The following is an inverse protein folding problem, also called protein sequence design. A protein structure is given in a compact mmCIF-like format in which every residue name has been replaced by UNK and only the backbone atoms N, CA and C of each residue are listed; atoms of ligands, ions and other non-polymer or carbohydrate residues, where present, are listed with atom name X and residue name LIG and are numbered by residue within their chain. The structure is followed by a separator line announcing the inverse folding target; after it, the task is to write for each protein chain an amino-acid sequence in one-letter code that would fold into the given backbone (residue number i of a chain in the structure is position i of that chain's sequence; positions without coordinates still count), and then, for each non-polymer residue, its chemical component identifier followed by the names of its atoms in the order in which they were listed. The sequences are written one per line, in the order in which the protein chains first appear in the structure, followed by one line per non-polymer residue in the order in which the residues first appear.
data_IF_229127848618
#
_entry.id   IF_229127848618
#
_cell.length_a   1.000
_cell.length_b   1.000
_cell.length_c   1.000
_cell.angle_alpha   90.00
_cell.angle_beta   90.00
_cell.angle_gamma   90.00
#
_symmetry.space_group_name_H-M   'P 1'
#
loop_
_entity.id
_entity.type
_entity.pdbx_description
1 polymer ?
#
# COMPACT_ATOMS: atom_id res chain seq x y z
N UNK A 1 20.59 16.11 28.34
CA UNK A 1 21.31 15.76 26.72
C UNK A 1 20.86 14.32 26.68
N UNK A 2 19.79 14.11 25.56
CA UNK A 2 19.70 13.02 25.55
C UNK A 2 19.69 12.63 24.17
N UNK A 3 19.79 11.24 23.37
CA UNK A 3 19.93 10.71 22.10
C UNK A 3 18.70 9.94 21.93
N UNK A 4 17.93 10.02 20.72
CA UNK A 4 16.73 9.89 20.31
C UNK A 4 17.12 8.90 19.23
N UNK A 5 16.22 7.84 18.85
CA UNK A 5 16.49 7.25 17.49
C UNK A 5 15.69 8.43 16.67
N UNK A 6 15.94 7.82 14.75
CA UNK A 6 15.84 8.90 13.91
C UNK A 6 14.49 9.19 14.22
N UNK A 7 13.53 7.64 14.11
CA UNK A 7 12.24 7.59 14.11
C UNK A 7 11.72 8.74 15.56
N UNK A 8 12.10 8.52 16.70
CA UNK A 8 11.79 9.81 17.96
C UNK A 8 12.08 10.92 17.43
N UNK A 9 13.47 11.41 17.45
CA UNK A 9 13.95 12.93 16.63
C UNK A 9 12.74 13.27 15.06
N UNK A 10 12.03 12.17 14.64
CA UNK A 10 11.57 12.62 13.27
C UNK A 10 10.18 13.02 13.79
N UNK A 11 9.55 12.59 14.97
CA UNK A 11 8.18 12.53 15.30
C UNK A 11 8.17 14.21 16.71
N UNK A 12 9.36 14.15 17.14
CA UNK A 12 9.96 15.44 18.53
C UNK A 12 9.96 16.26 17.16
N UNK A 13 10.41 16.48 16.27
CA UNK A 13 10.84 17.69 15.61
C UNK A 13 10.12 18.30 14.58
N UNK A 14 9.28 17.23 14.25
CA UNK A 14 8.08 17.15 12.97
C UNK A 14 9.03 16.81 11.42
N UNK A 15 10.36 16.20 11.68
CA UNK A 15 10.81 16.11 10.49
C UNK A 15 10.82 14.72 9.24
N UNK A 16 10.70 14.80 8.39
CA UNK A 16 11.00 13.53 7.92
C UNK A 16 12.12 12.62 8.00
N UNK A 17 12.05 11.27 8.40
CA UNK A 17 13.38 10.03 8.22
C UNK A 17 14.19 10.57 7.15
N UNK A 18 13.48 10.55 5.67
CA UNK A 18 14.55 11.11 4.55
C UNK A 18 15.11 12.62 5.12
N UNK A 19 14.79 13.53 5.48
CA UNK A 19 15.50 14.61 5.43
C UNK A 19 16.50 14.38 6.60
N UNK A 20 16.29 13.73 7.44
CA UNK A 20 17.53 13.30 8.62
C UNK A 20 18.36 12.75 8.33
N UNK A 21 18.43 11.82 7.19
CA UNK A 21 19.25 10.98 6.37
C UNK A 21 20.02 11.99 5.86
N UNK A 22 19.79 13.23 5.43
CA UNK A 22 20.27 13.81 4.30
C UNK A 22 21.59 14.89 5.00
N UNK A 23 20.63 15.10 6.14
CA UNK A 23 21.24 16.10 7.45
C UNK A 23 22.70 15.31 7.96
N UNK A 24 22.23 13.74 8.08
CA UNK A 24 23.24 13.05 8.51
C UNK A 24 24.22 13.56 7.40
N UNK A 25 24.19 12.38 6.40
CA UNK A 25 25.09 12.84 5.31
C UNK A 25 26.04 14.03 5.01
N UNK A 26 25.42 14.98 5.39
CA UNK A 26 26.30 16.18 5.12
C UNK A 26 26.98 16.78 6.59
N UNK A 27 26.78 16.36 7.24
CA UNK A 27 27.30 16.22 8.62
C UNK A 27 26.62 17.80 9.12
N UNK A 28 25.24 18.12 8.87
CA UNK A 28 24.75 19.11 9.73
C UNK A 28 24.12 18.72 11.00
N UNK A 29 23.73 17.59 12.00
CA UNK A 29 23.61 17.68 13.10
C UNK A 29 24.44 16.09 13.00
N UNK A 30 24.15 16.51 14.49
CA UNK A 30 25.32 15.61 15.70
C UNK A 30 24.39 13.98 15.74
N UNK A 31 24.91 13.06 15.42
CA UNK A 31 24.65 11.73 15.40
C UNK A 31 25.39 10.43 15.64
N UNK A 32 25.09 9.43 16.02
CA UNK A 32 25.60 7.77 16.51
C UNK A 32 24.83 6.94 16.30
N UNK A 33 25.94 5.89 15.35
CA UNK A 33 25.64 4.61 14.73
C UNK A 33 26.16 3.74 16.00
N UNK A 34 24.96 3.18 16.77
CA UNK A 34 25.19 2.21 17.46
C UNK A 34 24.10 0.78 17.01
N UNK A 35 25.03 -0.69 16.98
CA UNK A 35 23.92 -1.48 16.19
C UNK A 35 23.42 -1.46 15.29
N UNK A 36 23.49 -0.97 14.49
CA UNK A 36 23.34 -0.94 13.36
C UNK A 36 21.79 0.43 12.70
N UNK A 37 21.95 1.32 14.02
CA UNK A 37 21.23 1.88 14.38
C UNK A 37 21.06 3.67 14.52
N UNK A 38 20.71 4.26 14.22
CA UNK A 38 21.00 5.93 13.75
C UNK A 38 20.64 6.68 15.19
N UNK A 39 21.48 7.37 16.18
CA UNK A 39 21.13 7.80 17.20
C UNK A 39 20.60 9.51 16.98
N UNK A 40 20.33 10.00 17.20
CA UNK A 40 20.72 11.78 17.31
C UNK A 40 20.69 12.36 18.24
N UNK A 41 21.37 13.54 18.60
CA UNK A 41 21.38 13.97 19.57
C UNK A 41 20.00 15.14 19.86
N UNK A 42 19.23 15.22 20.95
CA UNK A 42 18.24 15.81 21.18
C UNK A 42 18.49 17.37 21.24
N UNK A 43 19.26 17.95 20.08
CA UNK A 43 19.07 19.54 20.04
C UNK A 43 17.74 20.21 19.15
N UNK A 44 17.16 21.23 18.98
CA UNK A 44 16.47 21.80 18.44
C UNK A 44 17.02 21.96 16.93
N UNK A 45 16.80 21.50 15.78
CA UNK A 45 17.12 21.70 14.88
C UNK A 45 17.10 22.99 14.33
N UNK A 46 18.22 23.59 13.83
CA UNK A 46 18.28 24.49 13.36
C UNK A 46 17.64 24.75 12.09
N UNK A 47 16.73 26.02 12.14
CA UNK A 47 15.94 26.20 11.03
C UNK A 47 17.16 26.88 10.35
N UNK A 48 17.42 26.21 9.32
CA UNK A 48 17.92 26.86 7.88
C UNK A 48 17.34 27.35 7.03
N UNK A 49 17.30 28.39 6.49
CA UNK A 49 16.66 29.34 5.72
C UNK A 49 16.75 28.48 4.42
N UNK A 50 16.19 28.11 3.40
CA UNK A 50 15.86 27.71 2.07
C UNK A 50 16.85 28.17 1.25
N UNK A 51 18.21 27.29 0.89
CA UNK A 51 18.89 27.59 -0.16
C UNK A 51 18.21 27.22 -1.52
N UNK A 52 18.08 27.98 -2.39
CA UNK A 52 17.75 27.72 -3.62
C UNK A 52 18.50 26.17 -4.39
N UNK A 53 17.54 25.63 -5.52
CA UNK A 53 17.77 24.60 -6.37
C UNK A 53 16.72 24.66 -7.58
N UNK A 54 16.76 24.55 -8.57
CA UNK A 54 15.81 24.04 -9.77
C UNK A 54 14.85 24.96 -9.82
N UNK A 55 14.34 26.23 -10.11
CA UNK A 55 13.07 27.22 -11.39
C UNK A 55 12.86 25.57 -11.57
N UNK A 56 11.64 26.21 -12.13
CA UNK A 56 10.50 25.32 -13.12
C UNK A 56 9.81 24.04 -12.65
N UNK A 57 8.67 24.09 -11.94
CA UNK A 57 7.76 23.33 -11.77
C UNK A 57 6.05 24.18 -12.66
N UNK A 58 6.56 24.18 -13.86
CA UNK A 58 5.02 24.46 -14.86
C UNK A 58 3.75 23.43 -13.83
N UNK A 59 2.77 24.27 -13.97
CA UNK A 59 1.37 23.74 -13.61
C UNK A 59 0.69 23.50 -14.52
N UNK A 60 0.42 21.85 -14.27
CA UNK A 60 -0.99 21.10 -14.67
C UNK A 60 -1.95 20.99 -13.85
N UNK A 61 -3.37 21.71 -14.19
CA UNK A 61 -4.51 20.84 -13.19
C UNK A 61 -5.12 20.00 -13.84
N UNK A 62 -5.00 18.79 -13.05
CA UNK A 62 -6.15 17.89 -13.37
C UNK A 62 -7.38 17.66 -12.81
N UNK A 63 -8.42 18.46 -13.02
CA UNK A 63 -10.05 18.17 -12.80
C UNK A 63 -10.00 16.44 -13.71
N UNK A 64 -10.78 15.85 -13.09
CA UNK A 64 -11.45 14.70 -13.48
C UNK A 64 -11.84 13.63 -12.26
N UNK A 65 -13.55 14.11 -12.32
CA UNK A 65 -14.51 13.35 -11.41
C UNK A 65 -14.39 11.86 -12.41
N UNK A 66 -14.42 10.86 -11.44
CA UNK A 66 -15.30 9.55 -12.05
C UNK A 66 -15.91 9.24 -11.07
N UNK A 67 -17.20 9.80 -11.52
CA UNK A 67 -18.66 9.14 -10.95
C UNK A 67 -19.08 8.05 -10.45
N UNK A 68 -19.50 7.37 -9.69
CA UNK A 68 -19.96 5.94 -9.37
C UNK A 68 -21.01 5.46 -10.53
N UNK A 69 -20.62 4.30 -11.37
CA UNK A 69 -21.02 3.76 -12.17
C UNK A 69 -21.19 2.09 -11.17
N UNK A 70 -22.13 1.35 -10.24
CA UNK A 70 -21.94 -0.08 -10.08
C UNK A 70 -22.35 -0.53 -11.19
N UNK A 71 -21.17 -1.97 -11.14
CA UNK A 71 -21.73 -3.31 -11.82
C UNK A 71 -21.94 -4.30 -10.53
N UNK A 72 -23.10 -4.94 -10.35
CA UNK A 72 -23.31 -5.99 -9.67
C UNK A 72 -23.29 -7.04 -10.94
N UNK A 73 -22.25 -7.82 -10.51
CA UNK A 73 -21.97 -9.11 -11.76
C UNK A 73 -22.41 -10.17 -10.79
N UNK A 74 -23.50 -11.04 -10.87
CA UNK A 74 -24.35 -12.09 -10.26
C UNK A 74 -23.90 -13.12 -11.10
N UNK A 75 -23.31 -14.48 -9.61
CA UNK A 75 -23.34 -15.94 -10.97
C UNK A 75 -24.15 -15.51 -11.77
N UNK A 76 -23.87 -16.26 -13.22
CA UNK A 76 -25.04 -17.62 -13.96
C UNK A 76 -24.12 -18.67 -14.42
N UNK A 77 -24.99 -19.73 -14.00
CA UNK A 77 -24.82 -21.44 -14.02
C UNK A 77 -25.35 -21.69 -15.42
N UNK A 78 -25.22 -21.71 -16.23
CA UNK A 78 -25.59 -22.69 -17.65
C UNK A 78 -25.28 -23.47 -18.12
N UNK A 79 -25.03 -24.57 -17.92
CA UNK A 79 -25.93 -25.52 -18.44
C UNK A 79 -26.84 -25.36 -19.95
N UNK A 80 -26.02 -25.69 -20.79
CA UNK A 80 -26.31 -25.70 -22.03
C UNK A 80 -25.00 -26.57 -23.57
N UNK A 81 -24.02 -26.69 -22.93
CA UNK A 81 -23.02 -27.85 -23.63
C UNK A 81 -23.11 -29.26 -23.95
N UNK A 82 -24.62 -29.90 -23.52
CA UNK A 82 -24.45 -31.48 -23.78
C UNK A 82 -24.64 -32.02 -24.84
N UNK A 83 -25.05 -31.16 -25.98
CA UNK A 83 -25.31 -31.54 -27.46
C UNK A 83 -24.39 -31.39 -28.76
N UNK A 84 -23.19 -30.66 -28.27
CA UNK A 84 -22.11 -30.50 -29.42
C UNK A 84 -21.21 -31.78 -29.46
N UNK A 85 -21.22 -32.82 -28.22
CA UNK A 85 -20.12 -33.86 -28.64
C UNK A 85 -20.37 -35.24 -29.27
N UNK A 86 -21.88 -35.22 -29.15
CA UNK A 86 -22.34 -36.27 -30.20
C UNK A 86 -22.26 -36.48 -31.59
N UNK A 87 -21.82 -35.23 -32.40
CA UNK A 87 -22.06 -35.13 -34.00
C UNK A 87 -19.83 -34.97 -34.18
N UNK A 88 -19.39 -35.00 -33.60
CA UNK A 88 -17.80 -34.86 -33.81
C UNK A 88 -17.40 -36.91 -33.47
N UNK A 89 -17.63 -37.01 -32.89
CA UNK A 89 -17.60 -38.99 -32.80
C UNK A 89 -17.42 -39.58 -33.74
N UNK A 90 -18.66 -39.75 -34.48
CA UNK A 90 -19.31 -40.09 -35.70
C UNK A 90 -18.53 -39.75 -36.98
N UNK A 91 -17.94 -38.47 -37.08
CA UNK A 91 -17.59 -38.45 -38.76
C UNK A 91 -16.32 -39.13 -38.48
N UNK A 92 -15.16 -39.24 -37.13
CA UNK A 92 -13.99 -39.73 -36.96
C UNK A 92 -13.51 -40.92 -37.43
N UNK A 93 -14.86 -41.83 -37.26
CA UNK A 93 -14.97 -43.37 -37.25
C UNK A 93 -14.97 -43.87 -38.68
N UNK A 94 -14.68 -42.67 -39.88
CA UNK A 94 -14.95 -43.88 -41.03
C UNK A 94 -13.99 -43.90 -42.29
N UNK A 95 -12.82 -42.65 -42.01
CA UNK A 95 -11.37 -43.00 -43.05
C UNK A 95 -10.59 -42.93 -42.01
N UNK A 96 -9.64 -43.70 -42.61
CA UNK A 96 -8.16 -43.74 -42.54
C UNK A 96 -7.65 -44.53 -41.41
N UNK A 97 -7.42 -45.78 -41.28
CA UNK A 97 -6.39 -46.75 -41.98
C UNK A 97 -4.84 -46.12 -41.17
N UNK A 98 -5.05 -46.98 -40.35
CA UNK A 98 -3.40 -48.29 -39.63
C UNK A 98 -2.43 -46.68 -39.01
N UNK A 99 -2.88 -46.11 -37.36
CA UNK A 99 -2.07 -45.94 -36.88
C UNK A 99 -1.68 -47.35 -36.01
N UNK A 100 -0.77 -47.48 -35.27
CA UNK A 100 0.15 -48.34 -34.33
C UNK A 100 -0.28 -48.00 -32.90
N UNK A 101 -1.16 -49.19 -32.18
CA UNK A 101 -1.40 -49.06 -30.74
C UNK A 101 -0.23 -48.05 -29.72
N UNK A 102 0.92 -48.08 -30.79
CA UNK A 102 2.08 -47.45 -29.20
C UNK A 102 1.98 -46.27 -29.31
N UNK A 103 1.46 -45.44 -30.16
CA UNK A 103 1.83 -43.79 -30.17
C UNK A 103 0.62 -43.62 -29.97
N UNK A 104 -1.12 -43.78 -29.83
CA UNK A 104 -1.80 -43.32 -29.09
C UNK A 104 -1.94 -42.71 -27.50
N UNK A 105 -1.41 -44.09 -27.34
CA UNK A 105 -1.07 -44.00 -25.63
C UNK A 105 0.18 -43.47 -25.09
N UNK A 106 1.08 -42.41 -25.87
CA UNK A 106 1.88 -41.54 -25.04
C UNK A 106 1.08 -40.21 -25.94
N UNK A 107 0.35 -40.28 -26.92
CA UNK A 107 0.34 -38.93 -27.01
C UNK A 107 -1.01 -38.51 -25.81
N UNK A 108 -1.91 -39.79 -25.26
CA UNK A 108 -3.34 -39.49 -24.08
C UNK A 108 -2.10 -39.12 -22.80
N UNK A 109 -0.89 -39.91 -22.32
CA UNK A 109 -0.33 -39.13 -21.00
C UNK A 109 0.17 -38.19 -21.41
N UNK A 110 1.03 -37.47 -22.44
CA UNK A 110 1.44 -36.13 -22.54
C UNK A 110 0.39 -35.02 -22.33
N UNK A 111 -0.90 -35.71 -22.98
CA UNK A 111 -2.33 -34.57 -22.97
C UNK A 111 -2.93 -34.71 -20.97
N UNK A 112 -2.67 -35.81 -20.65
CA UNK A 112 -3.49 -35.53 -19.38
C UNK A 112 -2.14 -35.01 -18.28
N UNK A 113 -0.79 -34.91 -18.45
CA UNK A 113 0.02 -33.94 -17.87
C UNK A 113 0.09 -32.73 -17.74
N UNK A 114 -0.42 -32.25 -19.21
CA UNK A 114 -0.35 -30.99 -19.40
C UNK A 114 -1.80 -30.29 -18.65
N UNK A 115 -3.21 -31.35 -18.70
CA UNK A 115 -4.24 -30.62 -18.25
C UNK A 115 -4.03 -30.72 -16.60
N UNK A 116 -3.38 -31.68 -16.25
CA UNK A 116 -2.97 -31.41 -14.60
C UNK A 116 -1.96 -30.18 -14.15
N UNK A 117 -1.02 -30.09 -15.03
CA UNK A 117 -0.13 -28.94 -14.92
C UNK A 117 -1.13 -27.72 -14.96
N UNK A 118 -1.89 -27.40 -15.86
CA UNK A 118 -2.90 -26.30 -16.09
C UNK A 118 -4.33 -26.17 -15.15
N UNK A 119 -4.39 -27.26 -14.26
CA UNK A 119 -5.47 -27.33 -13.26
C UNK A 119 -4.48 -27.00 -11.90
N UNK A 120 -3.42 -27.49 -11.72
CA UNK A 120 -2.33 -26.44 -10.60
C UNK A 120 -2.10 -25.55 -10.80
N UNK A 121 -1.81 -24.78 -12.55
CA UNK A 121 -1.56 -23.69 -12.17
C UNK A 121 -2.60 -22.41 -12.32
N UNK A 122 -3.52 -23.00 -12.68
CA UNK A 122 -5.36 -22.49 -12.17
C UNK A 122 -5.26 -22.25 -10.30
N UNK A 123 -4.92 -23.56 -9.93
CA UNK A 123 -5.04 -23.25 -8.16
C UNK A 123 -4.43 -22.67 -7.65
N UNK A 124 -3.05 -22.28 -8.01
CA UNK A 124 -2.17 -21.31 -7.70
C UNK A 124 -2.55 -19.76 -8.15
N UNK A 125 -3.06 -19.74 -9.12
CA UNK A 125 -3.60 -18.12 -9.73
C UNK A 125 -5.00 -17.55 -8.48
N UNK A 126 -5.49 -18.94 -8.42
CA UNK A 126 -7.09 -18.22 -7.59
C UNK A 126 -6.44 -18.34 -6.10
N UNK A 127 -5.19 -18.81 -5.64
CA UNK A 127 -4.36 -18.71 -4.20
C UNK A 127 -3.92 -17.29 -4.28
N UNK A 128 -3.28 -17.24 -5.30
CA UNK A 128 -2.52 -15.74 -5.51
C UNK A 128 -3.58 -14.32 -5.46
N UNK A 129 -4.61 -14.89 -6.21
CA UNK A 129 -5.57 -13.58 -6.03
C UNK A 129 -6.29 -13.76 -4.88
N UNK A 130 -6.65 -14.51 -4.14
CA UNK A 130 -7.14 -14.66 -2.80
C UNK A 130 -6.41 -14.10 -1.79
N UNK A 131 -4.87 -14.14 -1.87
CA UNK A 131 -3.94 -14.19 -1.07
C UNK A 131 -3.71 -12.31 -1.37
N UNK A 132 -4.13 -11.83 -2.43
CA UNK A 132 -3.96 -10.71 -2.79
C UNK A 132 -5.21 -9.83 -2.23
N UNK A 133 -6.26 -10.03 -2.73
CA UNK A 133 -7.41 -9.59 -1.80
C UNK A 133 -7.52 -9.43 -0.45
N UNK A 134 -6.55 -10.37 0.55
CA UNK A 134 -6.53 -10.28 1.39
C UNK A 134 -5.62 -9.50 2.19
N UNK A 135 -5.07 -9.19 1.71
CA UNK A 135 -3.54 -8.29 1.85
C UNK A 135 -4.21 -6.73 1.67
N UNK A 136 -5.30 -6.90 0.74
CA UNK A 136 -5.59 -5.34 0.04
C UNK A 136 -6.84 -4.86 1.35
N UNK A 137 -8.00 -6.04 1.77
CA UNK A 137 -8.32 -5.33 2.49
C UNK A 137 -7.45 -5.31 3.65
N UNK A 138 -6.72 -6.23 4.41
CA UNK A 138 -5.77 -5.84 5.70
C UNK A 138 -5.28 -3.97 5.59
N UNK A 139 -4.67 -3.98 4.41
CA UNK A 139 -4.76 -2.71 4.08
C UNK A 139 -5.08 -1.61 4.35
N UNK A 140 -6.34 -1.37 3.73
CA UNK A 140 -7.60 -0.86 3.81
C UNK A 140 -7.89 -0.79 5.22
N UNK A 141 -8.10 -1.64 6.02
CA UNK A 141 -8.74 -1.74 7.54
C UNK A 141 -7.34 -1.27 8.48
N UNK A 142 -6.04 -0.78 8.22
CA UNK A 142 -5.23 -0.35 8.48
C UNK A 142 -5.03 1.09 8.35
N UNK A 143 -5.57 1.41 6.81
CA UNK A 143 -5.88 2.84 6.83
C UNK A 143 -6.06 3.86 7.61
N UNK A 144 -8.07 2.99 7.45
CA UNK A 144 -8.87 3.18 8.35
C UNK A 144 -8.37 3.62 9.87
N UNK A 145 -7.65 2.49 10.77
CA UNK A 145 -7.30 2.70 12.00
C UNK A 145 -6.75 3.97 12.09
N UNK A 146 -5.73 4.00 11.30
CA UNK A 146 -4.92 5.31 11.30
C UNK A 146 -5.33 6.63 11.17
N UNK A 147 -6.99 6.53 10.11
CA UNK A 147 -7.21 7.74 9.96
C UNK A 147 -7.95 8.34 11.18
N UNK A 148 -8.64 7.06 12.29
CA UNK A 148 -8.95 7.74 13.13
C UNK A 148 -8.29 7.85 14.20
N UNK A 149 -6.79 7.06 14.58
CA UNK A 149 -6.27 7.79 15.18
C UNK A 149 -5.66 9.23 15.50
N UNK A 150 -5.42 9.52 13.91
CA UNK A 150 -5.24 10.62 13.17
C UNK A 150 -6.41 12.31 13.70
N UNK A 151 -7.78 11.47 13.64
CA UNK A 151 -8.89 12.53 13.46
C UNK A 151 -8.81 12.60 15.62
N UNK A 152 -8.30 11.69 16.08
CA UNK A 152 -8.73 11.80 17.74
C UNK A 152 -7.53 12.69 17.95
N UNK A 153 -6.05 12.39 17.38
CA UNK A 153 -4.93 13.30 17.96
C UNK A 153 -5.54 14.88 17.52
N UNK A 154 -5.88 15.11 16.24
CA UNK A 154 -5.98 16.72 15.56
C UNK A 154 -7.45 16.77 17.01
N UNK A 155 -7.79 15.91 17.26
CA UNK A 155 -9.34 16.45 18.19
C UNK A 155 -8.38 17.28 19.43
N UNK A 156 -7.54 16.32 20.25
CA UNK A 156 -6.97 16.47 21.08
C UNK A 156 -5.97 17.44 21.06
N UNK A 157 -5.50 17.64 19.66
CA UNK A 157 -4.53 19.09 19.71
C UNK A 157 -5.52 20.38 19.62
N UNK A 158 -6.01 20.43 19.18
CA UNK A 158 -7.30 21.32 19.31
C UNK A 158 -7.78 21.57 20.79
N UNK A 159 -8.13 20.88 21.69
CA UNK A 159 -8.52 21.06 22.68
C UNK A 159 -7.41 21.31 23.69
N UNK A 160 -6.23 21.09 23.64
CA UNK A 160 -4.90 21.32 24.18
C UNK A 160 -4.66 22.93 23.58
N UNK A 161 -5.02 22.85 22.45
CA UNK A 161 -4.52 24.83 21.71
C UNK A 161 -5.43 25.75 21.95
N UNK A 162 -7.02 25.28 22.32
CA UNK A 162 -8.13 26.39 23.01
C UNK A 162 -7.65 26.60 24.29
N UNK A 163 -7.78 25.30 25.50
CA UNK A 163 -6.96 25.42 26.54
C UNK A 163 -5.69 26.89 26.66
N UNK A 164 -5.00 26.22 26.24
CA UNK A 164 -3.44 27.24 26.28
C UNK A 164 -3.58 28.59 25.47
N UNK A 165 -4.55 28.89 24.67
CA UNK A 165 -4.91 30.00 24.41
C UNK A 165 -5.86 30.88 26.04
N UNK A 166 -6.37 29.83 26.41
CA UNK A 166 -6.94 30.71 27.50
C UNK A 166 -6.14 31.06 28.65
N UNK A 167 -5.17 30.07 28.81
CA UNK A 167 -4.67 30.39 29.58
C UNK A 167 -3.34 31.51 29.52
N UNK A 168 -2.99 31.73 28.42
CA UNK A 168 -2.27 32.82 27.82
C UNK A 168 -3.05 34.32 28.02
N UNK A 169 -4.08 34.11 27.79
CA UNK A 169 -5.71 35.11 27.95
C UNK A 169 -5.11 35.38 29.27
N UNK A 170 -5.85 34.66 30.14
CA UNK A 170 -5.91 34.66 31.51
C UNK A 170 -4.46 35.38 32.67
N UNK A 171 -3.26 34.69 31.70
CA UNK A 171 -1.76 35.59 32.55
C UNK A 171 -1.77 37.27 31.42
N UNK A 172 -2.16 37.06 30.82
CA UNK A 172 -2.34 38.71 30.35
C UNK A 172 -3.11 39.32 30.77
N UNK A 173 -4.46 38.92 31.24
CA UNK A 173 -5.50 39.95 32.24
C UNK A 173 -4.83 39.99 33.42
N UNK A 174 -3.72 39.26 33.98
CA UNK A 174 -3.26 39.14 35.42
C UNK A 174 -2.27 40.53 35.16
N UNK A 175 -1.79 40.52 34.50
CA UNK A 175 -0.36 40.93 34.25
C UNK A 175 -1.16 42.44 34.13
N UNK A 176 -2.42 43.23 33.11
CA UNK A 176 -2.94 44.28 33.07
C UNK A 176 -3.17 44.32 34.44
N UNK A 177 -3.62 43.84 35.44
CA UNK A 177 -4.24 44.17 36.54
C UNK A 177 -3.23 44.59 37.76
N UNK A 178 -1.48 44.31 37.78
CA UNK A 178 -0.13 44.25 38.47
C UNK A 178 0.15 45.64 37.68
N UNK A 179 -0.29 46.33 36.81
CA UNK A 179 0.30 47.50 36.67
C UNK A 179 -0.47 48.75 37.12
#
# INVERSE_FOLDING_TARGET
MNWLTINDYSNKYDLSVSTLRRRIKAEDIEFRLESGKYFLLDEEPRKQKAQKTSEKIQKIPLKHKFEKENLDFKTEESSDDEQAELLVNAAVRSSSEMVTNQDEQNIQSMRTAADSAFTTAKELLDELKKSYSFILHEKEEQILYLKNEISDLRTLIRVLEDDNTKLRQYVEHLHTIQE
#
